data_IF_914616638437
#
_entry.id   IF_914616638437
#
_cell.length_a   1.000
_cell.length_b   1.000
_cell.length_c   1.000
_cell.angle_alpha   90.00
_cell.angle_beta   90.00
_cell.angle_gamma   90.00
#
_symmetry.space_group_name_H-M   'P 1'
#
loop_
_entity.id
_entity.type
_entity.pdbx_description
1 polymer ?
#
# COMPACT_ATOMS: atom_id res chain seq x y z
N UNK A 1 -9.95 4.16 35.83
CA UNK A 1 -10.22 3.43 34.50
C UNK A 1 -8.23 2.79 34.50
N UNK A 2 -8.03 1.59 33.98
CA UNK A 2 -6.90 0.63 34.54
C UNK A 2 -5.97 0.74 33.43
N UNK A 3 -4.86 1.64 33.03
CA UNK A 3 -3.66 1.57 32.23
C UNK A 3 -3.51 0.36 31.93
N UNK A 4 -3.83 -0.42 30.75
CA UNK A 4 -3.09 -1.67 30.29
C UNK A 4 -2.09 -1.06 29.48
N UNK A 5 -0.60 -1.42 29.77
CA UNK A 5 0.61 -1.28 29.25
C UNK A 5 0.77 -3.01 27.79
N UNK A 6 0.49 -2.69 27.07
CA UNK A 6 1.00 -3.60 25.52
C UNK A 6 2.48 -4.09 26.08
N UNK A 7 2.40 -5.23 25.64
CA UNK A 7 3.64 -6.24 25.59
C UNK A 7 4.86 -5.86 24.64
N UNK A 8 5.97 -5.28 24.81
CA UNK A 8 7.06 -5.33 24.50
C UNK A 8 7.55 -6.79 23.64
N UNK A 9 7.33 -7.31 22.43
CA UNK A 9 7.41 -8.57 22.11
C UNK A 9 9.06 -8.24 21.34
N UNK A 10 10.37 -8.63 22.01
CA UNK A 10 12.06 -8.69 22.43
C UNK A 10 11.75 -10.08 20.96
N UNK A 11 11.78 -9.92 19.70
CA UNK A 11 12.21 -10.69 19.16
C UNK A 11 13.26 -11.17 19.34
N UNK A 12 14.10 -12.04 19.88
CA UNK A 12 15.18 -12.75 19.68
C UNK A 12 15.13 -13.84 19.09
N UNK A 13 16.03 -13.30 17.95
CA UNK A 13 15.90 -14.44 16.87
C UNK A 13 17.05 -15.16 16.97
N UNK A 14 16.95 -16.56 17.39
CA UNK A 14 17.52 -17.48 17.81
C UNK A 14 18.39 -18.41 16.93
N UNK A 15 19.47 -18.29 16.60
CA UNK A 15 20.50 -19.50 16.63
C UNK A 15 20.13 -20.51 16.60
N UNK A 16 19.78 -21.77 16.49
CA UNK A 16 19.66 -23.12 16.52
C UNK A 16 20.74 -23.71 15.17
N UNK A 17 21.85 -23.90 15.17
CA UNK A 17 22.61 -25.06 15.23
C UNK A 17 22.51 -26.65 15.28
N UNK A 18 22.05 -27.31 14.33
CA UNK A 18 22.16 -28.65 14.88
C UNK A 18 21.58 -29.74 14.14
N UNK A 19 22.27 -30.54 13.23
CA UNK A 19 21.76 -31.69 13.20
C UNK A 19 22.84 -32.29 12.08
N UNK A 20 23.90 -33.45 13.15
CA UNK A 20 24.65 -33.93 12.07
C UNK A 20 23.80 -35.23 11.77
N UNK A 21 23.72 -35.87 9.90
CA UNK A 21 24.06 -37.23 9.69
C UNK A 21 25.21 -37.29 8.77
N UNK A 22 25.77 -38.62 9.61
CA UNK A 22 26.69 -39.46 8.83
C UNK A 22 26.23 -40.48 8.00
N UNK A 23 26.78 -40.60 7.06
CA UNK A 23 26.43 -41.66 5.75
C UNK A 23 27.83 -41.94 4.96
N UNK A 24 28.43 -43.05 5.52
CA UNK A 24 29.64 -43.76 4.71
C UNK A 24 28.85 -44.69 3.62
N UNK A 25 29.38 -44.21 2.19
CA UNK A 25 29.44 -45.59 1.68
C UNK A 25 30.87 -45.38 0.61
N UNK A 26 31.57 -46.53 0.50
CA UNK A 26 32.77 -46.66 0.02
C UNK A 26 32.44 -47.71 -1.40
N UNK A 27 32.92 -47.17 -2.34
CA UNK A 27 32.78 -48.15 -3.62
C UNK A 27 34.46 -47.97 -4.13
N UNK A 28 34.94 -48.48 -4.10
CA UNK A 28 36.47 -48.63 -4.79
C UNK A 28 36.14 -49.46 -6.10
N UNK A 29 36.20 -49.11 -7.10
CA UNK A 29 36.95 -49.75 -8.51
C UNK A 29 37.41 -49.10 -9.29
N UNK A 30 38.84 -49.79 -9.08
CA UNK A 30 39.53 -49.42 -10.11
C UNK A 30 40.25 -49.80 -11.40
N UNK A 31 40.06 -48.94 -11.72
CA UNK A 31 40.71 -49.01 -13.50
C UNK A 31 41.67 -48.00 -14.25
N UNK A 32 42.61 -49.04 -14.88
CA UNK A 32 43.72 -48.31 -15.23
C UNK A 32 43.80 -47.20 -16.52
N UNK A 33 44.65 -46.25 -16.41
CA UNK A 33 44.57 -44.90 -17.41
C UNK A 33 44.30 -45.52 -18.90
N UNK A 34 44.25 -44.73 -19.49
CA UNK A 34 44.57 -44.18 -20.84
C UNK A 34 44.74 -42.81 -20.95
N UNK A 35 45.81 -42.39 -21.59
CA UNK A 35 46.23 -40.99 -21.21
C UNK A 35 46.38 -40.30 -22.16
N UNK A 36 44.96 -39.42 -22.67
CA UNK A 36 44.71 -38.64 -23.89
C UNK A 36 44.45 -37.18 -23.04
N UNK A 37 45.90 -36.64 -23.57
CA UNK A 37 45.76 -34.88 -23.06
C UNK A 37 44.36 -34.15 -23.17
N UNK A 38 43.42 -33.89 -22.20
CA UNK A 38 42.45 -33.20 -21.92
C UNK A 38 42.27 -32.45 -20.85
N UNK A 39 43.03 -31.52 -21.00
CA UNK A 39 43.31 -30.29 -19.98
C UNK A 39 42.15 -29.16 -19.71
N UNK A 40 40.78 -29.67 -20.48
CA UNK A 40 39.86 -28.32 -20.52
C UNK A 40 38.36 -28.95 -20.12
N UNK A 41 38.34 -30.48 -19.38
CA UNK A 41 37.22 -30.56 -19.12
C UNK A 41 36.87 -30.50 -17.82
N UNK A 42 37.67 -30.71 -17.03
CA UNK A 42 37.99 -30.50 -15.35
C UNK A 42 37.58 -29.49 -14.95
N UNK A 43 37.57 -27.81 -15.84
CA UNK A 43 37.70 -26.55 -15.35
C UNK A 43 35.86 -26.10 -15.62
N UNK A 44 35.41 -26.85 -16.99
CA UNK A 44 33.72 -26.70 -17.62
C UNK A 44 32.78 -27.52 -16.70
N UNK A 45 33.36 -28.94 -16.29
CA UNK A 45 32.66 -29.22 -15.10
C UNK A 45 32.30 -28.67 -13.87
N UNK A 46 33.57 -28.28 -12.76
CA UNK A 46 33.19 -27.45 -12.01
C UNK A 46 32.68 -26.02 -12.39
N UNK A 47 32.44 -25.51 -13.39
CA UNK A 47 31.46 -24.42 -13.52
C UNK A 47 29.96 -24.71 -13.90
N UNK A 48 30.12 -26.07 -14.39
CA UNK A 48 28.35 -26.34 -14.34
C UNK A 48 28.10 -26.68 -13.15
N UNK A 49 28.64 -27.30 -12.11
CA UNK A 49 28.57 -27.78 -10.54
C UNK A 49 27.97 -26.55 -9.60
N UNK A 50 28.71 -25.79 -10.11
CA UNK A 50 28.66 -23.98 -9.28
C UNK A 50 27.32 -23.72 -9.68
N UNK A 51 26.97 -23.41 -10.94
CA UNK A 51 26.08 -22.96 -11.85
C UNK A 51 24.24 -23.88 -10.99
N UNK A 52 24.43 -25.52 -11.11
CA UNK A 52 23.09 -25.83 -10.94
C UNK A 52 23.05 -25.49 -9.35
N UNK A 53 24.37 -25.53 -8.22
CA UNK A 53 23.86 -25.06 -7.13
C UNK A 53 23.52 -24.06 -7.01
N UNK A 54 23.89 -22.63 -7.57
CA UNK A 54 23.40 -21.37 -7.66
C UNK A 54 22.03 -22.13 -8.46
N UNK A 55 21.12 -22.58 -8.88
CA UNK A 55 19.92 -22.70 -9.36
C UNK A 55 19.04 -23.22 -8.23
N UNK A 56 19.43 -23.99 -7.26
CA UNK A 56 19.51 -24.52 -6.36
C UNK A 56 19.04 -23.64 -4.49
N UNK A 57 19.86 -23.03 -4.87
CA UNK A 57 20.12 -21.53 -3.44
C UNK A 57 19.07 -20.50 -4.27
N UNK A 58 18.69 -20.47 -5.62
CA UNK A 58 17.73 -19.67 -6.12
C UNK A 58 16.26 -20.18 -5.52
N UNK A 59 15.98 -21.13 -5.56
CA UNK A 59 14.74 -22.71 -5.50
C UNK A 59 14.75 -21.86 -4.15
N UNK A 60 15.02 -21.88 -3.61
CA UNK A 60 15.13 -21.63 -1.75
C UNK A 60 15.16 -20.12 -1.85
N UNK A 61 15.19 -19.19 -2.43
CA UNK A 61 15.43 -17.67 -2.38
C UNK A 61 16.53 -16.96 -1.36
N UNK A 62 17.63 -18.30 -1.39
CA UNK A 62 18.69 -17.92 -0.93
C UNK A 62 20.05 -17.05 -2.07
N UNK A 63 19.68 -16.21 -2.26
CA UNK A 63 19.84 -15.20 -3.60
C UNK A 63 21.72 -14.67 -3.12
N UNK A 64 22.01 -14.09 -2.01
CA UNK A 64 23.63 -14.46 -1.39
C UNK A 64 24.55 -15.33 -1.93
N UNK A 65 24.02 -16.39 -1.15
CA UNK A 65 24.40 -17.80 -1.71
C UNK A 65 24.39 -18.43 -2.81
N UNK A 66 23.58 -18.23 -3.89
CA UNK A 66 23.84 -18.59 -5.13
C UNK A 66 24.37 -17.15 -5.60
N UNK A 67 24.64 -16.19 -5.55
CA UNK A 67 25.75 -15.25 -5.81
C UNK A 67 26.97 -15.66 -5.83
N UNK A 68 27.51 -16.34 -4.62
CA UNK A 68 28.66 -16.57 -4.08
C UNK A 68 29.06 -17.92 -4.51
N UNK A 69 28.06 -18.81 -4.67
CA UNK A 69 28.48 -19.80 -5.69
C UNK A 69 29.17 -19.93 -7.02
N UNK A 70 28.32 -18.77 -7.95
CA UNK A 70 28.95 -18.14 -8.95
C UNK A 70 30.36 -17.47 -8.62
N UNK A 71 30.62 -16.60 -7.93
CA UNK A 71 32.27 -16.01 -7.35
C UNK A 71 32.90 -17.03 -7.03
N UNK A 72 32.81 -18.26 -7.11
CA UNK A 72 33.78 -19.69 -6.77
C UNK A 72 34.88 -19.80 -8.47
N UNK A 73 33.91 -19.46 -9.05
CA UNK A 73 34.29 -19.44 -10.87
C UNK A 73 35.40 -18.48 -11.18
N UNK A 74 36.77 -18.85 -10.69
CA UNK A 74 37.78 -17.68 -11.14
C UNK A 74 37.70 -17.33 -12.34
N UNK A 75 37.78 -17.47 -13.30
CA UNK A 75 37.87 -16.96 -14.89
C UNK A 75 36.32 -17.13 -15.42
N UNK A 76 35.18 -16.02 -14.92
CA UNK A 76 33.81 -16.15 -15.03
C UNK A 76 34.08 -15.86 -17.09
N UNK A 77 34.59 -14.64 -17.33
CA UNK A 77 34.91 -14.23 -18.46
C UNK A 77 34.68 -15.55 -19.31
N UNK A 78 35.14 -16.22 -19.24
CA UNK A 78 35.61 -17.85 -19.71
C UNK A 78 34.69 -18.99 -19.92
N UNK A 79 33.52 -18.62 -18.98
CA UNK A 79 32.37 -19.50 -18.70
C UNK A 79 31.50 -19.64 -19.80
N UNK A 80 30.59 -20.39 -19.97
CA UNK A 80 29.48 -20.05 -20.58
C UNK A 80 28.64 -19.02 -20.14
N UNK A 81 27.76 -18.03 -21.44
CA UNK A 81 27.09 -17.11 -21.27
C UNK A 81 25.83 -17.13 -20.42
N UNK A 82 25.48 -18.51 -20.32
CA UNK A 82 24.01 -18.25 -19.23
C UNK A 82 24.94 -17.72 -17.93
N UNK A 83 26.03 -18.45 -17.62
CA UNK A 83 26.53 -18.53 -16.19
C UNK A 83 26.80 -16.99 -16.15
N UNK A 84 27.44 -16.28 -16.73
CA UNK A 84 27.89 -14.94 -16.73
C UNK A 84 26.78 -14.39 -16.61
N UNK A 85 25.86 -14.63 -17.18
CA UNK A 85 24.18 -13.61 -17.37
C UNK A 85 24.16 -13.80 -16.04
N UNK A 86 24.03 -14.93 -15.51
CA UNK A 86 22.95 -15.10 -14.10
C UNK A 86 24.01 -14.31 -13.39
N UNK A 87 25.11 -14.59 -12.97
CA UNK A 87 26.11 -13.43 -12.00
C UNK A 87 25.62 -12.13 -12.09
N UNK A 88 25.85 -11.74 -13.55
CA UNK A 88 25.50 -10.30 -13.55
C UNK A 88 24.24 -10.26 -13.05
N UNK A 89 22.89 -10.60 -13.36
CA UNK A 89 21.80 -10.80 -13.04
C UNK A 89 21.32 -10.48 -11.64
N UNK A 90 21.99 -11.49 -10.92
CA UNK A 90 22.10 -12.04 -9.57
C UNK A 90 22.57 -10.59 -8.81
N UNK A 91 24.18 -10.54 -9.25
CA UNK A 91 24.47 -8.97 -8.54
C UNK A 91 23.41 -7.61 -8.75
N UNK A 92 22.70 -7.37 -9.77
CA UNK A 92 21.59 -6.44 -9.54
C UNK A 92 20.42 -6.41 -9.02
N UNK A 93 20.09 -7.94 -9.03
CA UNK A 93 18.82 -8.87 -7.67
C UNK A 93 19.14 -8.09 -6.17
N UNK A 94 20.69 -8.61 -5.89
CA UNK A 94 20.62 -8.20 -4.59
C UNK A 94 21.46 -6.64 -4.53
N UNK A 95 21.36 -5.89 -5.54
CA UNK A 95 21.42 -4.46 -4.85
C UNK A 95 20.16 -4.23 -5.00
N UNK A 96 18.91 -4.51 -5.56
CA UNK A 96 17.41 -3.81 -5.64
C UNK A 96 16.98 -4.23 -4.30
N UNK A 97 17.48 -5.71 -3.82
CA UNK A 97 17.22 -6.18 -2.62
C UNK A 97 18.01 -5.22 -1.31
N UNK A 98 18.76 -5.21 -1.41
CA UNK A 98 18.93 -3.85 -0.42
C UNK A 98 19.01 -2.64 -0.36
N UNK A 99 18.57 -1.62 -1.95
CA UNK A 99 18.00 -0.36 -1.75
C UNK A 99 16.42 -0.57 -1.25
N UNK A 100 15.63 -1.76 -1.45
CA UNK A 100 14.26 -1.73 -1.36
C UNK A 100 13.83 -1.59 0.37
N UNK A 101 14.92 -2.44 1.18
CA UNK A 101 15.14 -2.62 2.21
C UNK A 101 15.15 -1.45 2.81
N UNK A 102 15.26 -0.30 2.37
CA UNK A 102 15.85 1.36 3.00
C UNK A 102 15.00 1.89 2.11
N UNK A 103 14.06 1.69 1.81
CA UNK A 103 13.11 2.59 0.48
C UNK A 103 13.84 3.05 -0.29
N UNK A 104 15.33 3.39 -0.75
CA UNK A 104 16.02 3.73 -1.77
C UNK A 104 15.20 3.30 -3.10
N UNK A 105 13.82 3.82 -3.53
CA UNK A 105 13.29 3.55 -4.30
C UNK A 105 14.04 3.81 -6.23
N UNK A 106 14.65 5.09 -6.43
CA UNK A 106 15.52 5.06 -7.21
C UNK A 106 16.87 4.16 -7.58
N UNK A 107 17.37 3.72 -6.87
CA UNK A 107 18.57 2.51 -6.87
C UNK A 107 17.78 1.50 -7.27
N UNK A 108 16.76 1.19 -6.39
CA UNK A 108 15.79 -0.33 -6.91
C UNK A 108 15.30 -0.11 -7.99
N UNK A 109 14.78 0.92 -8.41
CA UNK A 109 13.96 0.94 -9.81
C UNK A 109 15.20 0.96 -11.23
N UNK A 110 16.11 1.57 -10.69
CA UNK A 110 17.67 1.28 -12.02
C UNK A 110 17.94 0.22 -11.52
N UNK A 111 18.14 -0.86 -10.61
CA UNK A 111 18.85 -2.19 -10.96
C UNK A 111 17.49 -3.10 -11.39
N UNK A 112 16.17 -3.15 -10.96
CA UNK A 112 15.49 -3.87 -11.09
C UNK A 112 14.93 -3.61 -13.04
N UNK A 113 15.28 -2.50 -13.57
CA UNK A 113 15.54 -2.07 -15.04
C UNK A 113 16.26 -3.18 -15.76
N UNK A 114 17.31 -3.10 -15.26
CA UNK A 114 18.23 -3.83 -15.90
C UNK A 114 17.95 -5.59 -15.69
N UNK A 115 17.22 -5.82 -15.21
CA UNK A 115 16.32 -7.17 -15.13
C UNK A 115 15.21 -7.32 -15.50
N UNK A 116 14.44 -6.31 -16.62
CA UNK A 116 12.97 -6.36 -16.77
C UNK A 116 13.08 -7.37 -18.08
N UNK A 117 14.48 -8.03 -18.28
CA UNK A 117 13.70 -8.71 -19.82
C UNK A 117 14.60 -10.27 -19.79
N UNK A 118 14.79 -10.35 -18.34
CA UNK A 118 15.57 -11.48 -17.64
C UNK A 118 13.92 -12.67 -18.11
N UNK A 119 14.24 -13.81 -19.09
CA UNK A 119 13.03 -14.82 -18.72
C UNK A 119 13.43 -16.03 -18.15
N UNK A 120 14.72 -16.52 -17.90
CA UNK A 120 15.23 -17.72 -17.17
C UNK A 120 16.25 -17.37 -16.65
N UNK A 121 17.03 -18.11 -15.61
CA UNK A 121 16.23 -19.13 -15.69
C UNK A 121 14.89 -18.72 -14.50
N UNK A 122 13.87 -20.13 -14.30
CA UNK A 122 12.73 -19.47 -13.70
C UNK A 122 12.85 -18.93 -12.24
N UNK A 123 13.76 -19.98 -11.89
CA UNK A 123 14.25 -19.93 -10.16
C UNK A 123 14.20 -18.07 -9.98
N UNK A 124 15.39 -17.49 -11.18
CA UNK A 124 16.06 -16.27 -11.03
C UNK A 124 15.03 -15.01 -10.93
N UNK A 125 13.90 -15.99 -11.98
CA UNK A 125 12.41 -14.82 -12.45
C UNK A 125 11.10 -14.29 -11.35
N UNK A 126 11.08 -15.65 -10.64
CA UNK A 126 10.33 -15.96 -9.07
C UNK A 126 10.87 -14.99 -8.32
N UNK A 127 12.42 -14.70 -7.70
CA UNK A 127 12.94 -13.59 -7.16
C UNK A 127 12.89 -12.10 -7.31
N UNK A 128 12.92 -12.33 -8.84
CA UNK A 128 12.95 -10.77 -9.46
C UNK A 128 11.09 -10.22 -9.23
N UNK A 129 10.44 -11.30 -9.65
CA UNK A 129 9.33 -10.89 -8.88
C UNK A 129 8.87 -10.47 -7.44
N UNK A 130 9.68 -11.08 -6.63
CA UNK A 130 9.27 -11.01 -5.39
C UNK A 130 9.58 -9.51 -4.84
N UNK A 131 11.02 -9.06 -5.59
CA UNK A 131 11.56 -8.02 -5.36
C UNK A 131 10.35 -6.46 -5.48
N UNK A 132 9.91 -7.16 -7.07
CA UNK A 132 8.92 -6.31 -7.84
C UNK A 132 7.81 -5.58 -6.88
N UNK A 133 7.31 -7.14 -6.59
CA UNK A 133 6.32 -6.75 -5.59
C UNK A 133 6.42 -5.74 -4.47
N UNK A 134 7.37 -6.34 -3.92
CA UNK A 134 8.28 -5.30 -2.60
C UNK A 134 8.10 -3.79 -2.65
N UNK A 135 9.37 -3.58 -4.09
CA UNK A 135 9.59 -2.21 -4.43
C UNK A 135 7.86 -1.42 -4.94
N UNK A 136 6.87 -2.18 -5.40
CA UNK A 136 5.39 -1.42 -5.39
C UNK A 136 4.90 -1.69 -4.19
N UNK A 137 4.93 -2.15 -3.24
CA UNK A 137 4.28 -2.13 -2.05
C UNK A 137 4.93 -0.56 -1.10
N UNK A 138 6.55 -0.47 -1.34
CA UNK A 138 7.59 0.64 -0.36
C UNK A 138 7.41 1.07 -1.58
N UNK A 139 7.00 1.77 -2.47
CA UNK A 139 6.51 2.79 -3.61
C UNK A 139 5.15 3.64 -3.39
N UNK A 140 4.34 2.34 -2.67
CA UNK A 140 2.95 2.65 -2.32
C UNK A 140 3.01 3.07 -1.15
N UNK A 141 3.86 2.91 -0.25
CA UNK A 141 4.20 3.27 1.02
C UNK A 141 4.49 4.72 1.16
N UNK A 142 5.78 4.95 0.51
CA UNK A 142 6.61 6.06 0.64
C UNK A 142 5.50 7.33 -0.11
N UNK A 143 4.72 6.79 -0.90
CA UNK A 143 3.72 8.10 -1.63
C UNK A 143 3.25 8.57 -0.32
N UNK A 144 2.36 7.55 0.15
CA UNK A 144 1.35 7.51 1.19
C UNK A 144 2.10 8.27 2.45
N UNK A 145 3.21 8.35 2.94
CA UNK A 145 3.67 9.23 4.10
C UNK A 145 4.21 10.34 3.74
N UNK A 146 4.40 10.62 2.35
CA UNK A 146 4.52 12.29 1.79
C UNK A 146 3.59 12.82 1.81
N UNK A 147 2.25 12.30 1.34
CA UNK A 147 1.47 12.87 1.82
C UNK A 147 0.76 13.32 2.89
N UNK A 148 1.16 12.02 3.94
CA UNK A 148 0.32 12.54 5.57
C UNK A 148 1.32 13.60 5.83
N UNK A 149 2.31 14.54 5.67
CA UNK A 149 3.05 15.54 6.01
C UNK A 149 2.59 16.39 4.94
N UNK A 150 2.33 16.48 3.80
CA UNK A 150 1.96 17.18 2.90
C UNK A 150 0.43 17.69 2.68
N UNK A 151 -0.21 17.09 3.28
CA UNK A 151 -1.51 17.59 3.79
C UNK A 151 -1.98 17.92 5.18
N UNK A 152 -0.90 17.26 5.78
CA UNK A 152 -1.08 17.99 7.14
C UNK A 152 -0.72 19.44 7.74
N UNK A 153 0.51 19.77 6.73
CA UNK A 153 0.79 21.12 6.56
C UNK A 153 -0.21 21.93 6.00
N UNK A 154 -1.11 21.45 4.92
CA UNK A 154 -1.78 22.50 4.10
C UNK A 154 -3.17 22.18 5.18
N UNK A 155 -3.10 21.61 6.21
CA UNK A 155 -4.21 21.62 6.97
C UNK A 155 -5.72 20.96 6.30
N UNK A 156 -5.30 19.93 5.42
CA UNK A 156 -6.41 19.04 5.07
C UNK A 156 -6.23 17.96 5.24
N UNK A 157 -6.90 17.72 7.30
CA UNK A 157 -6.66 16.78 7.94
C UNK A 157 -7.59 15.55 7.21
N UNK A 158 -8.78 15.64 6.20
CA UNK A 158 -9.47 14.20 6.18
C UNK A 158 -8.26 13.40 5.15
N UNK A 159 -7.50 14.30 3.75
CA UNK A 159 -7.00 13.93 3.59
C UNK A 159 -5.49 12.95 3.97
N UNK A 160 -5.14 13.97 5.18
CA UNK A 160 -3.95 13.30 6.14
C UNK A 160 -3.98 12.02 6.74
N UNK A 161 -5.47 12.22 7.04
CA UNK A 161 -5.90 11.17 7.62
C UNK A 161 -6.29 10.04 7.12
N UNK A 162 -6.60 10.01 5.83
CA UNK A 162 -6.68 9.31 4.72
C UNK A 162 -5.93 8.64 4.15
N UNK A 163 -4.63 9.14 4.14
CA UNK A 163 -3.56 9.14 3.50
C UNK A 163 -2.60 8.13 4.89
N UNK A 164 -2.95 8.63 6.12
CA UNK A 164 -2.21 7.72 7.08
C UNK A 164 -2.69 6.44 7.35
N UNK A 165 -3.92 6.13 7.18
CA UNK A 165 -4.61 4.97 6.96
C UNK A 165 -4.44 3.83 5.97
N UNK A 166 -4.48 4.55 4.71
CA UNK A 166 -4.19 3.65 3.70
C UNK A 166 -2.24 3.62 3.79
N UNK A 167 -1.24 3.91 4.45
CA UNK A 167 -0.10 3.91 4.98
C UNK A 167 0.07 2.56 5.81
N UNK A 168 -1.05 2.92 6.89
CA UNK A 168 -1.29 1.52 8.18
C UNK A 168 -1.86 0.32 7.07
N UNK A 169 -2.88 0.50 6.42
CA UNK A 169 -3.23 -0.51 5.88
C UNK A 169 -2.62 -1.60 4.90
N UNK A 170 -1.09 -1.25 4.78
CA UNK A 170 -0.29 -1.44 4.02
C UNK A 170 0.92 -2.98 4.47
N UNK A 171 1.03 -3.35 3.88
CA UNK A 171 1.55 -4.98 4.69
C UNK A 171 2.83 -4.42 4.78
N UNK A 172 2.65 -4.99 6.44
CA UNK A 172 3.87 -5.03 6.97
C UNK A 172 5.60 -5.99 7.04
N UNK A 173 4.90 -6.96 6.00
CA UNK A 173 6.53 -7.48 5.70
C UNK A 173 7.23 -7.52 5.01
N UNK A 174 7.09 -5.93 4.78
CA UNK A 174 8.28 -5.95 4.09
C UNK A 174 9.02 -4.60 4.98
N UNK A 175 10.12 -4.77 5.27
CA UNK A 175 10.76 -4.06 6.44
C UNK A 175 10.59 -2.49 6.30
N UNK A 176 10.97 -1.76 5.14
CA UNK A 176 10.66 -0.80 4.68
C UNK A 176 9.45 -0.10 4.89
N UNK A 177 7.93 -0.81 4.56
CA UNK A 177 7.35 -0.26 5.06
C UNK A 177 6.46 -0.78 6.06
N UNK A 178 7.12 -1.27 7.16
CA UNK A 178 7.29 -1.08 8.47
C UNK A 178 7.79 0.06 9.20
N UNK A 179 9.12 0.36 8.79
CA UNK A 179 9.70 1.51 9.35
C UNK A 179 9.16 2.71 8.96
N UNK A 180 8.67 2.84 7.85
CA UNK A 180 7.49 3.93 7.34
C UNK A 180 6.16 3.85 8.05
N UNK A 181 5.75 2.87 8.54
CA UNK A 181 4.51 2.53 9.57
C UNK A 181 4.93 3.37 10.74
N UNK A 182 5.72 3.00 11.56
CA UNK A 182 6.30 3.08 12.29
C UNK A 182 7.16 4.89 12.76
N UNK A 183 7.70 5.49 11.65
CA UNK A 183 8.18 6.67 11.70
C UNK A 183 6.79 7.83 11.53
N UNK A 184 5.73 7.26 10.87
CA UNK A 184 4.41 7.99 11.09
C UNK A 184 3.46 8.18 11.96
N UNK A 185 3.73 6.79 12.35
CA UNK A 185 2.82 6.24 13.24
C UNK A 185 2.40 7.82 15.12
N UNK A 186 3.05 8.96 14.90
CA UNK A 186 2.85 10.21 15.85
C UNK A 186 1.47 10.39 15.48
N UNK A 187 1.44 10.77 13.82
CA UNK A 187 0.65 11.05 13.18
C UNK A 187 -0.97 11.22 13.66
N UNK A 188 -1.00 9.77 14.31
CA UNK A 188 -2.55 9.73 14.53
C UNK A 188 -2.93 10.45 15.18
N UNK A 189 -2.25 11.21 16.52
CA UNK A 189 -2.88 11.72 17.57
C UNK A 189 -2.39 13.28 17.32
N UNK A 190 -1.58 13.65 16.59
CA UNK A 190 -1.59 14.89 15.55
C UNK A 190 -3.22 15.27 14.82
N UNK A 191 -3.24 14.27 13.87
CA UNK A 191 -4.50 14.57 12.75
C UNK A 191 -5.70 14.31 13.33
N UNK A 192 -5.90 13.73 14.83
CA UNK A 192 -7.43 13.18 15.27
C UNK A 192 -7.23 14.49 16.25
N UNK A 193 -6.40 14.97 17.32
CA UNK A 193 -6.59 16.39 18.13
C UNK A 193 -7.40 17.83 16.72
N UNK A 194 -6.12 17.60 15.41
CA UNK A 194 -6.57 18.93 15.18
C UNK A 194 -7.92 18.63 13.98
N UNK A 195 -8.13 17.19 13.65
CA UNK A 195 -9.85 17.35 12.99
C UNK A 195 -10.88 17.84 14.10
N UNK A 196 -10.81 17.43 15.55
CA UNK A 196 -11.59 17.74 16.62
C UNK A 196 -11.14 19.23 16.86
N UNK A 197 -10.39 19.69 16.60
CA UNK A 197 -10.29 21.38 16.81
C UNK A 197 -11.03 22.07 15.52
N UNK A 198 -10.89 21.72 14.26
CA UNK A 198 -11.72 22.11 13.28
C UNK A 198 -13.23 22.30 13.28
N UNK A 199 -13.74 20.75 13.87
CA UNK A 199 -15.54 20.55 14.27
C UNK A 199 -16.00 21.53 15.29
N UNK A 200 -15.00 21.75 16.26
CA UNK A 200 -15.50 22.83 17.28
C UNK A 200 -15.74 24.15 16.80
N UNK A 201 -14.32 25.08 15.57
CA UNK A 201 -14.30 25.94 15.08
C UNK A 201 -15.80 26.31 14.30
N UNK A 202 -15.96 25.21 13.60
CA UNK A 202 -17.25 25.23 12.99
C UNK A 202 -18.51 25.43 13.65
N UNK A 203 -18.69 24.66 14.73
CA UNK A 203 -19.68 24.83 15.49
C UNK A 203 -19.80 26.01 15.79
N UNK A 204 -18.86 26.82 16.83
CA UNK A 204 -18.80 27.95 17.19
C UNK A 204 -19.31 29.21 16.40
N UNK A 205 -19.32 29.29 15.18
CA UNK A 205 -19.72 30.38 13.72
C UNK A 205 -21.00 30.13 13.05
N UNK A 206 -21.34 29.04 13.38
CA UNK A 206 -22.78 28.38 13.61
C UNK A 206 -23.72 29.44 14.90
N UNK A 207 -23.35 29.13 16.10
CA UNK A 207 -24.14 29.63 17.28
C UNK A 207 -24.10 31.69 17.15
N UNK A 208 -22.74 32.15 16.45
CA UNK A 208 -23.11 33.34 16.03
C UNK A 208 -23.64 33.91 14.72
N UNK A 209 -24.37 33.31 13.68
CA UNK A 209 -25.19 33.55 13.12
C UNK A 209 -26.69 33.25 13.90
N UNK A 210 -27.01 32.69 14.48
CA UNK A 210 -28.25 33.06 15.05
C UNK A 210 -28.52 34.14 16.21
N UNK A 211 -27.99 34.89 16.74
CA UNK A 211 -27.40 35.42 17.40
C UNK A 211 -27.71 37.48 16.69
N UNK A 212 -28.27 37.51 15.88
CA UNK A 212 -28.48 38.72 15.22
C UNK A 212 -29.94 38.51 13.99
N UNK A 213 -30.61 38.59 15.13
CA UNK A 213 -31.78 38.88 14.84
C UNK A 213 -32.64 38.55 15.86
N UNK A 214 -33.81 39.57 16.21
CA UNK A 214 -34.24 39.71 17.00
C UNK A 214 -34.33 40.27 18.46
N UNK A 215 -33.83 41.80 18.29
CA UNK A 215 -34.00 43.01 19.37
C UNK A 215 -35.51 43.11 19.30
N UNK A 216 -35.93 42.65 19.86
CA UNK A 216 -37.27 43.33 20.73
C UNK A 216 -38.37 42.68 21.72
N UNK A 217 -38.51 43.01 23.10
CA UNK A 217 -39.60 42.90 23.72
C UNK A 217 -40.01 41.61 24.73
N UNK A 218 -39.95 41.58 25.68
CA UNK A 218 -39.81 40.36 26.96
C UNK A 218 -41.46 39.94 26.90
N UNK A 219 -41.24 38.71 27.24
CA UNK A 219 -42.50 38.16 28.62
C UNK A 219 -42.28 36.93 28.61
N UNK A 220 -41.91 36.14 29.71
CA UNK A 220 -42.11 34.69 30.20
C UNK A 220 -43.53 34.56 30.56
N UNK A 221 -44.17 33.09 30.38
CA UNK A 221 -45.26 32.40 30.53
C UNK A 221 -45.04 30.98 29.81
N UNK A 222 -45.11 30.30 30.83
CA UNK A 222 -44.66 28.94 30.25
C UNK A 222 -45.53 27.71 29.50
N UNK A 223 -45.91 26.75 29.21
CA UNK A 223 -46.71 25.48 28.39
C UNK A 223 -46.74 25.27 27.29
N UNK A 224 -46.09 23.95 26.63
CA UNK A 224 -46.84 23.19 25.60
C UNK A 224 -46.88 23.93 23.98
N UNK A 225 -46.39 23.44 23.36
CA UNK A 225 -46.56 22.69 22.35
C UNK A 225 -45.85 22.39 21.43
N UNK A 226 -45.35 21.14 20.72
CA UNK A 226 -44.78 20.36 19.56
C UNK A 226 -43.98 21.37 18.79
N UNK A 227 -42.78 21.12 19.52
CA UNK A 227 -41.62 21.19 18.32
C UNK A 227 -41.19 19.35 18.13
N UNK A 228 -41.77 18.86 17.18
CA UNK A 228 -40.84 18.12 16.28
C UNK A 228 -39.59 18.68 16.06
N UNK A 229 -38.76 18.12 17.10
CA UNK A 229 -37.21 17.67 16.73
C UNK A 229 -37.32 16.00 16.37
N UNK A 230 -37.54 15.95 15.06
CA UNK A 230 -37.01 15.01 14.12
C UNK A 230 -36.32 14.49 15.02
N UNK A 231 -35.95 13.30 15.46
CA UNK A 231 -35.40 12.54 16.65
C UNK A 231 -34.74 11.77 15.46
N UNK A 232 -33.64 12.30 14.98
CA UNK A 232 -32.59 11.47 14.26
C UNK A 232 -31.20 10.67 14.86
N UNK A 233 -31.78 10.09 16.06
CA UNK A 233 -31.20 9.49 16.67
C UNK A 233 -31.30 7.89 16.19
N UNK A 234 -30.61 6.90 15.61
CA UNK A 234 -30.13 5.62 15.29
C UNK A 234 -29.59 5.04 14.14
N UNK A 235 -30.30 6.37 12.91
CA UNK A 235 -29.48 5.96 11.93
C UNK A 235 -28.48 6.91 11.00
N UNK A 236 -28.10 7.62 11.95
CA UNK A 236 -26.82 8.22 11.35
C UNK A 236 -25.41 7.84 11.23
N UNK A 237 -25.18 6.75 11.73
CA UNK A 237 -23.90 6.38 11.89
C UNK A 237 -23.76 5.42 10.51
N UNK A 238 -24.03 5.19 9.83
CA UNK A 238 -23.80 4.41 8.39
C UNK A 238 -23.74 4.61 7.44
N UNK A 239 -24.04 6.83 7.30
CA UNK A 239 -23.68 7.30 6.33
C UNK A 239 -23.18 8.12 6.22
N UNK A 240 -22.15 8.24 7.31
CA UNK A 240 -21.30 9.22 7.56
C UNK A 240 -20.16 9.19 6.50
N UNK A 241 -19.40 8.54 5.45
CA UNK A 241 -18.68 8.29 4.67
C UNK A 241 -19.37 9.08 3.32
N UNK A 242 -20.75 8.35 2.97
CA UNK A 242 -21.25 8.51 1.90
C UNK A 242 -21.62 10.24 1.76
N UNK A 243 -22.58 10.80 3.39
CA UNK A 243 -22.52 12.30 3.01
C UNK A 243 -21.43 12.84 2.86
N UNK A 244 -20.24 12.52 2.63
CA UNK A 244 -19.00 13.55 2.67
C UNK A 244 -18.78 13.20 1.52
N UNK A 245 -18.95 11.87 0.67
CA UNK A 245 -18.56 11.68 -0.71
C UNK A 245 -18.21 12.64 -1.09
N UNK A 246 -17.12 13.30 -1.84
CA UNK A 246 -17.27 14.09 -3.28
C UNK A 246 -18.20 14.05 -4.18
N UNK A 247 -17.81 12.64 -4.84
CA UNK A 247 -18.62 12.23 -6.26
C UNK A 247 -20.04 12.01 -5.51
N UNK A 248 -20.65 11.22 -4.57
CA UNK A 248 -21.99 11.37 -4.37
C UNK A 248 -22.59 12.86 -4.07
N UNK A 249 -21.99 13.96 -3.47
CA UNK A 249 -22.60 15.13 -3.26
C UNK A 249 -22.79 15.68 -4.95
N UNK A 250 -21.48 15.43 -5.56
CA UNK A 250 -21.74 16.12 -6.83
C UNK A 250 -23.12 15.30 -8.10
N UNK A 251 -23.05 14.24 -7.93
CA UNK A 251 -24.14 13.46 -8.66
C UNK A 251 -25.39 14.05 -7.99
N UNK A 252 -25.64 13.74 -6.53
CA UNK A 252 -27.13 13.92 -6.40
C UNK A 252 -27.65 15.70 -6.71
N UNK A 253 -26.53 16.45 -6.46
CA UNK A 253 -26.82 18.03 -6.51
C UNK A 253 -27.34 18.30 -8.00
N UNK A 254 -26.20 17.29 -8.89
CA UNK A 254 -26.64 17.54 -10.44
C UNK A 254 -27.73 16.70 -10.73
N UNK A 255 -28.50 15.52 -9.89
CA UNK A 255 -29.75 14.98 -10.48
C UNK A 255 -30.87 15.54 -9.76
N UNK A 256 -30.81 16.45 -8.91
CA UNK A 256 -31.94 17.29 -7.79
C UNK A 256 -31.78 18.77 -7.79
N UNK A 257 -31.01 19.36 -7.62
CA UNK A 257 -30.29 20.92 -7.26
C UNK A 257 -29.81 20.87 -6.05
N UNK A 258 -29.60 20.20 -4.83
CA UNK A 258 -29.92 19.85 -3.27
C UNK A 258 -28.38 19.28 -2.70
N UNK A 259 -28.32 19.63 -1.65
CA UNK A 259 -27.02 19.10 -1.09
C UNK A 259 -27.58 17.93 -0.82
N UNK A 260 -26.59 16.47 -0.98
CA UNK A 260 -26.76 15.59 0.13
C UNK A 260 -26.52 14.92 1.54
N UNK A 261 -25.87 16.28 1.97
CA UNK A 261 -25.95 16.31 3.18
C UNK A 261 -26.70 16.40 4.07
N UNK A 262 -28.12 16.72 3.74
CA UNK A 262 -29.54 16.96 4.28
C UNK A 262 -30.61 16.29 3.97
N UNK A 263 -30.16 15.68 2.61
CA UNK A 263 -31.01 14.69 2.23
C UNK A 263 -31.16 13.58 3.06
N UNK A 264 -32.83 12.67 3.11
CA UNK A 264 -33.43 11.55 3.65
C UNK A 264 -32.41 10.39 3.85
N UNK A 265 -32.49 9.94 4.62
CA UNK A 265 -31.18 8.11 4.80
C UNK A 265 -31.92 7.60 3.28
N UNK A 266 -32.41 7.24 2.88
CA UNK A 266 -33.26 6.82 1.46
C UNK A 266 -32.47 6.96 0.37
N UNK A 267 -32.52 8.83 0.30
CA UNK A 267 -31.92 8.93 -0.88
C UNK A 267 -30.48 9.18 -0.29
N UNK A 268 -30.03 9.07 0.12
CA UNK A 268 -27.99 8.79 0.75
C UNK A 268 -28.04 7.22 0.11
N UNK A 269 -29.21 6.48 1.01
CA UNK A 269 -29.19 4.86 0.44
C UNK A 269 -28.81 4.40 -1.18
N UNK A 270 -30.08 4.80 -1.50
CA UNK A 270 -30.22 4.94 -2.84
C UNK A 270 -29.26 5.58 -4.06
N UNK A 271 -28.38 6.62 -3.46
CA UNK A 271 -27.43 7.45 -4.56
C UNK A 271 -26.18 6.62 -4.16
N UNK A 272 -25.67 5.96 -2.63
CA UNK A 272 -24.25 4.73 -2.30
C UNK A 272 -24.52 3.89 -3.65
N UNK A 273 -26.03 3.22 -3.69
CA UNK A 273 -26.27 2.11 -4.71
C UNK A 273 -25.87 1.98 -5.85
N UNK A 274 -26.19 3.26 -6.67
CA UNK A 274 -26.29 3.65 -8.10
C UNK A 274 -24.31 3.68 -8.19
N UNK A 275 -23.92 3.88 -7.31
CA UNK A 275 -21.98 4.41 -7.24
C UNK A 275 -21.24 2.78 -6.96
N UNK A 276 -21.78 1.58 -7.18
CA UNK A 276 -21.05 0.48 -6.95
C UNK A 276 -21.13 -0.30 -7.96
N UNK A 277 -19.61 -0.51 -8.35
CA UNK A 277 -19.32 -1.36 -9.50
C UNK A 277 -17.83 -2.15 -9.08
N UNK A 278 -18.36 -3.34 -8.62
CA UNK A 278 -17.48 -4.65 -8.17
C UNK A 278 -16.48 -4.95 -8.88
N UNK A 279 -16.86 -5.08 -10.33
CA UNK A 279 -15.80 -5.30 -11.39
C UNK A 279 -14.31 -4.02 -11.47
N UNK A 280 -14.96 -3.10 -11.59
CA UNK A 280 -13.81 -1.75 -11.94
C UNK A 280 -13.12 -1.75 -10.69
N UNK A 281 -13.81 -2.24 -9.33
CA UNK A 281 -13.15 -2.20 -8.09
C UNK A 281 -12.09 -2.96 -7.93
N UNK A 282 -12.53 -4.31 -8.39
CA UNK A 282 -11.54 -5.69 -8.73
C UNK A 282 -10.87 -5.36 -9.26
N UNK A 283 -10.76 -4.56 -11.06
CA UNK A 283 -9.72 -4.56 -11.61
C UNK A 283 -8.67 -3.23 -11.27
N UNK A 284 -9.18 -2.03 -10.52
CA UNK A 284 -8.32 -1.07 -9.19
C UNK A 284 -7.39 -1.98 -8.45
N UNK A 285 -7.93 -2.63 -7.62
CA UNK A 285 -7.59 -3.14 -6.50
C UNK A 285 -6.06 -3.99 -7.40
N UNK A 286 -6.51 -4.90 -8.01
CA UNK A 286 -5.37 -5.77 -8.75
C UNK A 286 -4.12 -5.15 -9.67
N UNK A 287 -4.81 -4.16 -10.07
CA UNK A 287 -3.78 -2.95 -10.66
C UNK A 287 -3.09 -2.27 -9.66
N UNK A 288 -3.39 -1.63 -8.70
CA UNK A 288 -2.58 -0.92 -7.71
C UNK A 288 -2.25 -1.44 -6.40
N UNK A 289 -2.65 -2.39 -5.78
CA UNK A 289 -1.92 -3.74 -5.00
C UNK A 289 -2.57 -3.17 -3.50
N UNK A 290 -3.85 -1.48 -3.97
CA UNK A 290 -4.69 -1.29 -2.58
C UNK A 290 -5.28 -2.21 -2.22
N UNK A 291 -5.04 -2.30 -0.74
CA UNK A 291 -5.88 -3.03 -0.22
C UNK A 291 -7.30 -2.37 0.31
N UNK A 292 -8.41 -3.36 0.74
CA UNK A 292 -9.66 -2.76 1.19
C UNK A 292 -9.59 -3.49 2.56
N UNK A 293 -9.71 -2.33 3.37
CA UNK A 293 -10.32 -2.32 5.27
C UNK A 293 -11.87 -2.44 5.85
N UNK A 294 -11.60 -3.13 6.79
CA UNK A 294 -13.15 -2.96 7.26
C UNK A 294 -13.38 -1.30 7.32
N UNK A 295 -14.59 -0.45 7.56
CA UNK A 295 -14.82 0.66 7.55
C UNK A 295 -14.39 1.13 6.41
N UNK A 296 -13.86 1.26 5.12
CA UNK A 296 -13.50 1.74 3.70
C UNK A 296 -14.72 1.40 2.98
N UNK A 297 -15.43 2.61 2.34
CA UNK A 297 -16.71 2.89 1.48
C UNK A 297 -15.82 3.12 0.05
N UNK A 298 -16.64 2.71 -1.00
CA UNK A 298 -15.93 3.15 -2.65
C UNK A 298 -17.28 3.42 -3.59
N UNK A 299 -16.67 4.30 -3.64
CA UNK A 299 -17.74 5.56 -4.50
C UNK A 299 -17.18 5.42 -6.18
N UNK A 300 -17.91 4.79 -7.14
CA UNK A 300 -17.12 4.89 -8.63
C UNK A 300 -18.29 5.15 -9.61
N UNK A 301 -17.87 6.51 -9.99
CA UNK A 301 -17.94 7.53 -11.26
C UNK A 301 -17.79 6.47 -12.74
N UNK A 302 -18.83 6.18 -13.47
CA UNK A 302 -17.99 6.48 -14.57
C UNK A 302 -18.00 7.88 -15.73
N UNK A 303 -16.68 7.45 -16.09
CA UNK A 303 -16.18 9.25 -16.85
C UNK A 303 -16.38 8.84 -18.68
N UNK A 304 -16.69 7.50 -19.10
CA UNK A 304 -16.70 7.14 -20.35
C UNK A 304 -15.20 6.80 -20.95
N UNK A 305 -15.08 6.36 -22.15
CA UNK A 305 -14.01 5.86 -22.44
C UNK A 305 -13.14 4.89 -21.69
N UNK A 306 -13.73 3.69 -20.85
CA UNK A 306 -12.68 3.08 -19.51
C UNK A 306 -12.30 3.72 -18.51
N UNK A 307 -12.44 5.03 -18.56
CA UNK A 307 -12.03 5.79 -17.53
C UNK A 307 -13.46 5.95 -15.79
N UNK A 308 -12.61 5.52 -15.31
CA UNK A 308 -13.31 6.03 -13.46
C UNK A 308 -12.77 6.85 -13.12
N UNK A 309 -13.70 7.68 -12.31
CA UNK A 309 -13.06 7.94 -10.93
C UNK A 309 -13.57 7.19 -9.87
N UNK A 310 -12.88 7.22 -8.53
CA UNK A 310 -12.94 6.19 -7.68
C UNK A 310 -12.79 7.00 -6.38
N UNK A 311 -13.74 7.48 -5.44
CA UNK A 311 -13.93 7.94 -4.16
C UNK A 311 -13.63 7.16 -3.46
N UNK A 312 -11.95 7.20 -2.05
CA UNK A 312 -11.91 6.04 -1.49
C UNK A 312 -12.50 6.50 -0.07
N UNK A 313 -13.08 6.40 0.91
CA UNK A 313 -13.71 7.30 2.17
C UNK A 313 -13.65 5.74 3.38
N UNK A 314 -12.83 6.46 4.35
CA UNK A 314 -12.88 5.98 6.00
C UNK A 314 -13.56 6.28 6.77
N UNK A 315 -14.23 5.18 7.49
CA UNK A 315 -14.89 6.28 9.12
C UNK A 315 -13.43 5.62 9.84
N UNK A 316 -13.02 6.87 10.36
CA UNK A 316 -11.58 6.79 12.04
C UNK A 316 -12.71 5.97 12.74
N UNK A 317 -11.46 4.95 13.26
CA UNK A 317 -11.64 4.29 14.34
C UNK A 317 -11.81 5.06 15.56
N UNK A 318 -11.23 6.17 15.99
CA UNK A 318 -11.19 6.90 16.92
C UNK A 318 -12.68 7.72 17.16
N UNK A 319 -13.14 8.19 15.94
CA UNK A 319 -14.44 8.80 16.15
C UNK A 319 -14.91 8.52 14.57
N UNK A 320 -16.36 7.76 14.94
CA UNK A 320 -17.67 7.46 13.66
C UNK A 320 -18.01 8.31 13.14
N UNK A 321 -18.02 9.61 13.55
CA UNK A 321 -18.53 10.54 12.72
C UNK A 321 -17.26 11.24 11.85
N UNK A 322 -16.13 11.06 11.86
CA UNK A 322 -15.20 11.64 11.24
C UNK A 322 -14.99 10.51 9.82
N UNK A 323 -15.03 11.06 8.83
CA UNK A 323 -14.47 10.14 7.36
C UNK A 323 -13.38 10.95 6.93
N UNK A 324 -12.75 9.86 6.55
CA UNK A 324 -11.16 10.42 6.14
C UNK A 324 -11.35 10.44 4.76
N UNK A 325 -10.43 10.64 4.00
CA UNK A 325 -10.02 10.85 2.51
C UNK A 325 -9.20 10.20 1.89
N UNK A 326 -9.26 8.85 2.12
CA UNK A 326 -7.72 7.78 1.52
C UNK A 326 -7.75 7.91 0.36
N UNK A 327 -8.56 8.68 -0.89
CA UNK A 327 -8.12 8.87 -1.91
C UNK A 327 -9.49 9.41 -3.22
N UNK A 328 -9.06 10.00 -3.98
CA UNK A 328 -9.66 10.47 -5.13
C UNK A 328 -8.78 9.51 -6.05
N UNK A 329 -9.46 8.56 -6.81
CA UNK A 329 -8.52 8.05 -8.07
C UNK A 329 -9.11 8.14 -9.57
N UNK A 330 -8.56 8.31 -10.55
CA UNK A 330 -8.33 7.87 -11.59
C UNK A 330 -7.98 6.27 -12.21
N UNK A 331 -8.83 5.78 -13.07
CA UNK A 331 -8.17 4.42 -13.46
C UNK A 331 -9.16 4.03 -14.67
N UNK A 332 -8.10 3.64 -15.44
CA UNK A 332 -8.33 3.30 -16.96
C UNK A 332 -8.58 1.65 -17.00
N UNK A 333 -9.48 1.14 -17.03
CA UNK A 333 -9.81 -0.20 -16.98
C UNK A 333 -9.08 -0.83 -18.01
N UNK A 334 -8.89 -0.82 -19.26
CA UNK A 334 -8.45 -0.70 -20.41
C UNK A 334 -6.72 -1.35 -20.32
N UNK A 335 -6.27 -0.32 -19.94
CA UNK A 335 -4.49 -0.03 -19.44
C UNK A 335 -3.96 -0.32 -18.10
N UNK A 336 -5.24 -0.57 -17.26
CA UNK A 336 -4.71 -0.78 -15.78
C UNK A 336 -4.15 0.46 -15.07
N UNK A 337 -4.09 1.51 -16.03
CA UNK A 337 -3.39 2.86 -15.21
C UNK A 337 -3.93 3.33 -13.74
N UNK A 338 -3.67 3.77 -12.81
CA UNK A 338 -4.44 4.44 -11.89
C UNK A 338 -2.86 5.84 -11.48
N UNK A 339 -4.39 6.60 -11.75
CA UNK A 339 -3.56 8.17 -10.70
C UNK A 339 -4.27 8.26 -9.35
N UNK A 340 -3.91 9.36 -8.69
CA UNK A 340 -4.31 9.53 -7.15
C UNK A 340 -4.38 11.29 -7.39
N UNK A 341 -5.30 12.20 -7.04
CA UNK A 341 -5.76 13.16 -7.14
C UNK A 341 -4.61 13.48 -5.54
N UNK A 342 -3.74 14.39 -5.97
CA UNK A 342 -2.80 15.29 -4.91
C UNK A 342 -3.95 16.54 -4.81
N UNK A 343 -4.29 16.54 -3.04
CA UNK A 343 -5.58 17.41 -2.77
C UNK A 343 -5.22 18.87 -2.35
N UNK A 344 -4.01 18.82 -2.35
CA UNK A 344 -3.22 20.38 -2.15
C UNK A 344 -3.24 21.24 -3.80
N UNK A 345 -2.76 20.22 -4.52
CA UNK A 345 -2.58 20.75 -5.66
C UNK A 345 -3.67 20.73 -7.29
N UNK A 346 -4.49 19.99 -7.07
CA UNK A 346 -5.67 19.86 -7.56
C UNK A 346 -5.35 18.70 -8.54
N UNK A 347 -3.85 17.81 -9.46
CA UNK A 347 -3.57 17.12 -9.96
C UNK A 347 -3.17 15.57 -9.83
N UNK A 348 -3.67 15.27 -10.80
CA UNK A 348 -3.57 13.60 -10.78
C UNK A 348 -2.19 12.58 -11.00
N UNK A 349 -1.41 12.69 -10.16
CA UNK A 349 -0.71 11.60 -10.21
C UNK A 349 -0.47 10.32 -10.30
N UNK A 350 0.58 9.64 -11.35
CA UNK A 350 0.75 8.61 -11.27
C UNK A 350 0.95 7.65 -10.98
N UNK A 351 0.26 6.76 -9.87
CA UNK A 351 0.40 6.04 -9.22
C UNK A 351 1.24 4.57 -9.04
N UNK A 352 1.03 3.79 -10.28
CA UNK A 352 1.42 2.15 -11.03
C UNK A 352 2.44 2.41 -12.53
#
# INVERSE_FOLDING_TARGET
MKVMKKPKILVLCGLLFSCLVILTACSSQNTTSTKTTTSSSSTTQKATEYYQSALSYLESGENKQAYDELKKIKNISQADKKIQALKSNLKYLLAAKKAVTTADLTTTKTNLDKLANVKTPTALVKQIKEVTKEYQAVKLAKHYADEVVQYYNAQNYTAAGGSLQSLESLSSKYQAVAMLQEQYASYNDKIASAQSSQASSQSSSAATATSQAESSSATSVAESTDSSQAQASSSAENYTNARNSKILNSEYKKETGSELSSAPTAAVSSMSAKMDNQAVLSAFRKATAIPQEAGDQYYVQDLGNDLYQIEIRHTSSADPQVSNLKGMYQFNLSSGVAQKLNEVTGQYERLN
#
